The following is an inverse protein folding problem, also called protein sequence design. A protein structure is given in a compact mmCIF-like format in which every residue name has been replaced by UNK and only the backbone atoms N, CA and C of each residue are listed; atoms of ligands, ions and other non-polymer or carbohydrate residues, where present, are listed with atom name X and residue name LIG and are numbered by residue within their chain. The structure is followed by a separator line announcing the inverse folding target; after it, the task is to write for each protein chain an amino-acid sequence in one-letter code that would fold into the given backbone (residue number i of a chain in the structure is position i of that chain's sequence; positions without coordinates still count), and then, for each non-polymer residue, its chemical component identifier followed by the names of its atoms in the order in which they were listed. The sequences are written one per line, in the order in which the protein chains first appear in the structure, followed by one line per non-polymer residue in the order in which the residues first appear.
data_IF_621063180648
#
_entry.id   IF_621063180648
#
_cell.length_a   1.000
_cell.length_b   1.000
_cell.length_c   1.000
_cell.angle_alpha   90.00
_cell.angle_beta   90.00
_cell.angle_gamma   90.00
#
_symmetry.space_group_name_H-M   'P 1'
#
loop_
_entity.id
_entity.type
_entity.pdbx_description
1 polymer ?
#
# COMPACT_ATOMS: atom_id res chain seq x y z
N UNK A 1 -5.95 -32.36 0.97
CA UNK A 1 -5.14 -31.80 2.29
C UNK A 1 -3.91 -32.36 2.28
N UNK A 2 -2.68 -31.72 2.19
CA UNK A 2 -1.00 -32.17 2.03
C UNK A 2 -0.52 -31.36 3.57
N UNK A 3 -0.22 -32.43 3.80
CA UNK A 3 0.74 -32.55 5.64
C UNK A 3 1.96 -31.02 5.29
N UNK A 4 1.84 -30.55 4.61
CA UNK A 4 2.70 -29.24 4.66
C UNK A 4 3.14 -28.29 5.89
N UNK A 5 1.73 -28.26 6.84
CA UNK A 5 1.47 -26.59 7.47
C UNK A 5 2.60 -27.37 8.99
N UNK A 6 3.06 -28.20 9.60
CA UNK A 6 4.09 -28.20 10.47
C UNK A 6 5.20 -27.63 10.33
N UNK A 7 5.88 -28.30 8.94
CA UNK A 7 7.16 -28.24 9.38
C UNK A 7 7.61 -25.96 8.28
N UNK A 8 6.52 -25.62 7.66
CA UNK A 8 6.44 -24.70 7.46
C UNK A 8 6.47 -23.48 8.38
N UNK A 9 5.01 -23.86 8.94
CA UNK A 9 4.96 -22.73 10.59
C UNK A 9 6.14 -23.02 11.32
N UNK A 10 6.96 -23.91 11.63
CA UNK A 10 8.20 -23.52 12.56
C UNK A 10 9.16 -22.78 12.10
N UNK A 11 9.38 -23.45 10.64
CA UNK A 11 10.06 -22.71 9.50
C UNK A 11 10.24 -20.93 10.13
N UNK A 12 8.50 -20.72 9.79
CA UNK A 12 8.34 -19.08 9.86
C UNK A 12 8.35 -18.50 11.07
N UNK A 13 7.98 -19.07 12.33
CA UNK A 13 8.32 -19.07 13.50
C UNK A 13 9.78 -18.79 13.34
N UNK A 14 10.80 -19.43 13.40
CA UNK A 14 12.49 -19.52 13.58
C UNK A 14 12.74 -18.30 12.41
N UNK A 15 12.14 -18.22 11.18
CA UNK A 15 12.82 -17.20 10.46
C UNK A 15 11.31 -16.43 9.61
N UNK A 16 10.63 -15.34 10.41
CA UNK A 16 9.72 -14.61 10.12
C UNK A 16 9.86 -13.56 8.73
N UNK A 17 8.54 -13.79 7.97
CA UNK A 17 8.56 -13.11 6.57
C UNK A 17 9.05 -11.60 7.45
N UNK A 18 9.58 -11.00 6.66
CA UNK A 18 10.32 -9.43 7.07
C UNK A 18 9.08 -8.47 5.96
N UNK A 19 8.51 -7.59 6.14
CA UNK A 19 7.58 -6.82 5.59
C UNK A 19 7.72 -5.56 5.74
N UNK A 20 8.46 -4.51 5.01
CA UNK A 20 8.77 -3.34 4.82
C UNK A 20 7.91 -2.76 3.70
N UNK A 21 7.03 -1.66 4.84
CA UNK A 21 5.72 -1.02 4.42
C UNK A 21 6.11 0.67 4.30
N UNK A 22 5.76 1.36 3.76
CA UNK A 22 5.73 2.90 3.68
C UNK A 22 5.44 3.51 4.99
N UNK A 23 4.73 3.06 5.71
CA UNK A 23 3.88 4.02 7.00
C UNK A 23 3.47 3.01 8.05
N UNK A 24 2.96 3.40 9.01
CA UNK A 24 2.40 3.20 10.30
C UNK A 24 0.84 2.21 9.71
N UNK A 25 -0.06 3.23 8.63
CA UNK A 25 -1.32 2.63 8.73
C UNK A 25 -0.92 1.48 7.65
N UNK A 26 -0.39 1.21 7.31
CA UNK A 26 -0.32 0.12 6.40
C UNK A 26 -0.02 -1.01 7.15
N UNK A 27 1.07 -0.92 8.15
CA UNK A 27 1.21 -2.11 9.03
C UNK A 27 0.31 -2.50 9.84
N UNK A 28 -0.62 -1.18 10.35
CA UNK A 28 -1.53 -1.50 11.43
C UNK A 28 -2.97 -2.24 10.28
N UNK A 29 -3.19 -1.95 8.54
CA UNK A 29 -4.22 -2.60 8.29
C UNK A 29 -3.48 -3.92 8.05
N UNK A 30 -2.35 -4.47 7.75
CA UNK A 30 -1.83 -5.73 7.30
C UNK A 30 -2.06 -6.32 8.47
N UNK A 31 -1.62 -6.08 9.88
CA UNK A 31 -1.71 -6.89 10.62
C UNK A 31 -3.07 -7.42 10.87
N UNK A 32 -3.83 -6.46 11.17
CA UNK A 32 -5.96 -6.66 11.18
C UNK A 32 -5.96 -7.72 10.34
N UNK A 33 -5.91 -7.74 9.28
CA UNK A 33 -6.05 -8.72 7.95
C UNK A 33 -5.60 -9.97 7.84
N UNK A 34 -4.61 -9.73 8.21
CA UNK A 34 -3.89 -11.12 8.15
C UNK A 34 -4.00 -11.59 9.65
N UNK A 35 -4.74 -11.66 10.56
CA UNK A 35 -4.90 -12.40 11.63
C UNK A 35 -5.76 -13.65 11.12
N UNK A 36 -5.16 -15.03 11.97
CA UNK A 36 -4.06 -15.24 13.05
C UNK A 36 -2.85 -15.30 12.53
N UNK A 37 -2.51 -14.98 11.12
CA UNK A 37 -1.34 -15.71 10.31
C UNK A 37 -0.30 -14.75 10.39
N UNK A 38 -0.77 -13.35 10.85
CA UNK A 38 0.52 -12.02 11.24
C UNK A 38 1.38 -12.16 11.95
N UNK A 39 1.72 -13.57 13.00
CA UNK A 39 2.71 -14.08 13.76
C UNK A 39 3.98 -14.79 12.55
N UNK A 40 3.35 -14.84 11.57
CA UNK A 40 4.69 -15.35 10.55
C UNK A 40 5.34 -13.71 9.84
N UNK A 41 4.76 -12.87 10.34
CA UNK A 41 5.26 -11.89 9.52
C UNK A 41 6.14 -10.64 10.63
N UNK A 42 7.45 -10.46 10.29
CA UNK A 42 7.88 -9.39 11.25
C UNK A 42 7.30 -7.50 10.40
N UNK A 43 6.56 -7.01 10.16
CA UNK A 43 6.27 -5.54 9.92
C UNK A 43 7.11 -5.04 10.11
N UNK A 44 8.01 -4.07 9.14
CA UNK A 44 8.52 -2.72 9.54
C UNK A 44 8.35 -1.43 8.98
N UNK A 45 8.59 -0.74 9.20
CA UNK A 45 7.99 0.63 8.57
C UNK A 45 9.07 1.68 8.16
N UNK A 46 9.48 1.95 7.10
CA UNK A 46 10.50 2.17 6.21
C UNK A 46 10.43 4.15 5.58
N UNK A 47 9.42 4.54 6.26
CA UNK A 47 8.96 5.98 5.93
C UNK A 47 9.07 6.04 4.62
N UNK A 48 8.52 5.43 3.98
CA UNK A 48 8.71 6.08 2.68
C UNK A 48 8.84 4.69 1.09
N UNK A 49 8.52 5.05 0.13
CA UNK A 49 8.60 4.23 -1.15
C UNK A 49 9.81 3.98 -0.97
N UNK A 50 11.13 4.93 -1.53
CA UNK A 50 12.10 4.79 -1.92
C UNK A 50 13.04 3.98 -0.85
N UNK A 51 12.65 4.35 0.57
CA UNK A 51 13.21 4.04 1.39
C UNK A 51 12.79 2.23 1.11
N UNK A 52 11.77 1.70 1.26
CA UNK A 52 10.79 0.29 1.49
C UNK A 52 12.22 -0.07 -0.05
N UNK A 53 12.38 -0.17 -1.42
CA UNK A 53 13.01 -0.44 -1.87
C UNK A 53 14.58 -0.44 -1.92
N UNK A 54 15.19 0.71 -1.65
CA UNK A 54 16.63 0.92 -1.06
C UNK A 54 16.57 0.05 -0.08
N UNK A 55 15.90 -0.60 1.40
CA UNK A 55 16.25 -1.02 1.99
C UNK A 55 16.11 -3.14 1.94
N UNK A 56 14.91 -3.04 0.84
CA UNK A 56 14.77 -4.49 0.50
C UNK A 56 16.05 -5.34 -0.22
N UNK A 57 16.38 -3.69 -1.29
CA UNK A 57 17.39 -4.04 -2.10
C UNK A 57 18.99 -4.36 -1.56
N UNK A 58 19.24 -3.78 -0.45
CA UNK A 58 20.34 -4.25 0.35
C UNK A 58 19.88 -5.44 0.98
N UNK A 59 19.21 -5.56 1.93
CA UNK A 59 19.12 -6.62 2.38
C UNK A 59 18.93 -8.13 1.58
N UNK A 60 18.46 -8.09 0.94
CA UNK A 60 18.32 -9.49 -0.38
C UNK A 60 19.94 -9.41 -1.12
N UNK A 61 20.14 -8.35 -0.95
CA UNK A 61 21.99 -8.23 -1.48
C UNK A 61 22.99 -8.77 -1.00
N UNK A 62 22.64 -8.56 0.04
CA UNK A 62 23.17 -9.70 1.32
C UNK A 62 22.82 -10.59 2.06
N UNK A 63 21.86 -11.25 1.54
CA UNK A 63 21.65 -12.57 1.41
C UNK A 63 20.47 -12.96 1.97
N UNK A 64 19.76 -11.99 2.28
CA UNK A 64 18.26 -12.37 3.79
C UNK A 64 17.05 -12.43 2.41
N UNK A 65 16.59 -13.59 2.11
CA UNK A 65 15.66 -13.57 1.34
C UNK A 65 14.17 -13.85 1.76
N UNK A 66 13.95 -13.61 3.13
CA UNK A 66 13.00 -13.70 3.55
C UNK A 66 12.72 -12.01 3.85
N UNK A 67 13.03 -11.25 2.79
CA UNK A 67 13.07 -9.69 2.80
C UNK A 67 12.05 -9.22 1.60
N UNK A 68 11.14 -8.77 1.85
CA UNK A 68 10.10 -7.92 1.12
C UNK A 68 9.27 -6.59 1.39
N UNK A 69 9.20 -5.89 0.16
CA UNK A 69 8.53 -4.54 0.67
C UNK A 69 7.11 -4.40 0.40
N UNK A 70 6.58 -3.43 0.53
CA UNK A 70 5.07 -3.26 -0.40
C UNK A 70 4.97 -2.36 -0.07
N UNK A 71 4.47 -1.35 -1.45
CA UNK A 71 4.61 -0.07 -1.45
C UNK A 71 3.05 0.30 -2.09
N UNK A 72 2.68 1.66 -1.68
CA UNK A 72 1.63 2.03 -2.50
C UNK A 72 1.71 2.48 -3.70
N UNK A 73 0.92 1.94 -4.59
CA UNK A 73 0.55 2.63 -6.18
C UNK A 73 0.97 3.96 -6.69
N UNK A 74 0.39 4.83 -5.57
CA UNK A 74 0.36 6.28 -6.15
C UNK A 74 -0.17 6.04 -7.06
N UNK A 75 0.33 7.12 -7.86
CA UNK A 75 -0.03 7.55 -9.39
C UNK A 75 0.93 6.44 -10.15
N UNK A 76 1.69 5.32 -9.73
CA UNK A 76 2.34 4.37 -10.60
C UNK A 76 1.60 3.28 -11.24
N UNK A 77 2.41 2.51 -11.50
CA UNK A 77 1.86 1.52 -12.39
C UNK A 77 1.71 -0.47 -11.24
N UNK A 78 0.88 -0.67 -10.62
CA UNK A 78 0.85 -1.78 -10.04
C UNK A 78 1.50 -2.95 -10.82
N UNK A 79 2.33 -3.74 -9.56
CA UNK A 79 2.90 -5.51 -11.00
C UNK A 79 2.22 -5.81 -9.66
N UNK A 80 0.88 -6.09 -9.81
CA UNK A 80 0.08 -7.15 -9.32
C UNK A 80 -0.29 -8.31 -10.39
N UNK A 81 -0.13 -8.40 -11.28
CA UNK A 81 -0.46 -9.32 -12.19
C UNK A 81 1.20 -9.92 -12.67
N UNK A 82 2.19 -9.89 -12.05
CA UNK A 82 3.49 -10.33 -12.19
C UNK A 82 4.20 -10.70 -10.71
N UNK A 83 3.27 -10.32 -9.32
CA UNK A 83 3.78 -10.60 -8.18
C UNK A 83 4.50 -12.22 -7.95
N UNK A 84 4.50 -13.25 -8.50
CA UNK A 84 4.80 -14.60 -8.38
C UNK A 84 5.92 -14.38 -9.02
N UNK A 85 6.33 -13.75 -10.01
CA UNK A 85 7.51 -13.28 -10.81
C UNK A 85 9.13 -11.83 -10.52
N UNK A 86 8.02 -11.58 -9.52
CA UNK A 86 8.65 -10.43 -8.50
C UNK A 86 9.24 -10.79 -7.39
N UNK A 87 9.40 -11.94 -6.73
CA UNK A 87 9.47 -12.75 -5.66
C UNK A 87 10.94 -13.12 -5.98
N UNK A 88 11.29 -13.31 -7.37
CA UNK A 88 12.55 -13.95 -7.53
C UNK A 88 13.37 -12.69 -7.58
N UNK A 89 13.05 -11.54 -8.11
CA UNK A 89 14.15 -10.51 -8.56
C UNK A 89 14.20 -9.37 -7.34
N UNK A 90 12.72 -8.30 -7.52
CA UNK A 90 12.96 -7.42 -7.00
C UNK A 90 12.43 -7.01 -5.56
N UNK A 91 11.35 -8.46 -5.27
CA UNK A 91 10.78 -8.65 -4.16
C UNK A 91 9.57 -7.52 -3.64
N UNK A 92 9.61 -6.66 -4.21
CA UNK A 92 8.92 -5.28 -4.09
C UNK A 92 7.62 -5.44 -4.27
N UNK A 93 6.13 -5.60 -3.35
CA UNK A 93 4.96 -5.37 -4.40
C UNK A 93 4.28 -4.33 -4.17
N UNK A 94 4.03 -3.86 -5.62
CA UNK A 94 3.23 -2.65 -5.49
C UNK A 94 1.22 -2.76 -5.90
N UNK A 95 1.04 -2.20 -4.54
CA UNK A 95 -0.74 -2.38 -4.77
C UNK A 95 -1.43 -2.17 -5.84
N UNK A 96 -2.23 -2.52 -6.21
CA UNK A 96 -3.51 -2.31 -7.06
C UNK A 96 -4.46 -1.25 -7.17
N UNK A 97 -4.62 -0.92 -5.82
CA UNK A 97 -5.32 0.48 -5.10
C UNK A 97 -4.61 1.92 -5.35
N UNK A 98 -4.89 3.06 -5.06
CA UNK A 98 -3.41 4.18 -4.91
C UNK A 98 -2.79 4.00 -3.38
N UNK A 99 -3.67 4.24 -2.64
CA UNK A 99 -3.20 4.02 -1.58
C UNK A 99 -3.38 3.02 -0.52
N UNK A 100 -3.24 2.86 0.43
CA UNK A 100 -3.63 1.72 1.58
C UNK A 100 -5.43 2.28 1.91
N UNK A 101 -5.51 3.39 2.09
CA UNK A 101 -6.61 3.95 2.87
C UNK A 101 -8.15 3.87 1.83
N UNK A 102 -7.60 3.50 0.69
CA UNK A 102 -8.51 2.95 0.01
C UNK A 102 -9.42 1.76 0.08
N UNK A 103 -8.77 0.92 0.60
CA UNK A 103 -9.35 -0.62 1.40
C UNK A 103 -10.20 0.01 2.36
N UNK A 104 -10.05 1.28 3.33
CA UNK A 104 -10.57 1.81 4.39
C UNK A 104 -11.89 2.24 3.87
N UNK A 105 -11.85 2.33 2.89
CA UNK A 105 -13.32 2.87 2.44
C UNK A 105 -14.79 2.40 2.22
N UNK A 106 -15.74 2.76 3.45
CA UNK A 106 -16.79 1.91 3.49
C UNK A 106 -18.07 2.50 2.09
N UNK A 107 -17.49 1.65 1.39
CA UNK A 107 -18.75 1.88 0.26
C UNK A 107 -20.06 2.10 0.31
N UNK A 108 -20.40 0.62 1.10
CA UNK A 108 -21.62 1.05 1.85
C UNK A 108 -22.36 1.98 2.37
N UNK A 109 -21.45 2.53 3.42
CA UNK A 109 -22.17 3.80 3.60
C UNK A 109 -22.24 4.94 2.30
N UNK A 110 -21.10 5.05 1.70
CA UNK A 110 -21.08 5.99 0.84
C UNK A 110 -22.06 5.74 -0.51
N UNK A 111 -22.85 4.35 -0.40
CA UNK A 111 -23.78 4.09 -1.41
C UNK A 111 -25.01 4.45 -0.75
N UNK A 112 -25.17 4.89 0.06
CA UNK A 112 -26.15 5.43 0.44
C UNK A 112 -26.28 7.20 1.02
N UNK A 113 -24.82 7.67 0.37
CA UNK A 113 -25.34 9.73 0.18
C UNK A 113 -25.83 10.20 -0.82
N UNK A 114 -26.47 9.47 -1.55
CA UNK A 114 -27.27 10.24 -2.71
C UNK A 114 -28.63 10.63 -1.84
N UNK A 115 -28.61 12.31 -2.65
CA UNK A 115 -29.84 13.16 -1.49
C UNK A 115 -30.83 12.50 -2.13
N UNK A 116 -31.08 11.74 -2.91
CA UNK A 116 -32.60 10.69 -3.41
C UNK A 116 -32.20 8.91 -2.59
N UNK A 117 -32.87 9.25 -1.35
CA UNK A 117 -32.40 8.33 -0.22
C UNK A 117 -33.41 6.65 -0.60
N UNK A 118 -34.25 6.72 -2.51
CA UNK A 118 -35.31 6.01 -2.84
C UNK A 118 -34.24 5.34 -3.95
N UNK A 119 -33.35 5.41 -4.38
CA UNK A 119 -32.57 4.73 -5.14
C UNK A 119 -31.04 4.26 -4.49
N UNK A 120 -30.66 3.12 -3.96
CA UNK A 120 -29.78 2.39 -3.63
C UNK A 120 -29.18 1.95 -4.66
N UNK A 121 -27.93 2.81 -4.81
CA UNK A 121 -27.10 2.67 -6.18
C UNK A 121 -25.94 1.60 -5.44
N UNK A 122 -26.03 0.60 -6.67
CA UNK A 122 -24.88 -0.84 -6.92
C UNK A 122 -23.28 -0.27 -5.90
N UNK A 123 -23.42 -0.93 -5.11
CA UNK A 123 -21.58 -0.17 -4.46
C UNK A 123 -20.11 -0.19 -5.16
N UNK A 124 -20.62 -2.11 -6.25
CA UNK A 124 -19.79 -1.79 -7.73
C UNK A 124 -19.17 -0.09 -8.30
N UNK A 125 -20.76 0.01 -8.49
CA UNK A 125 -20.60 0.91 -9.36
C UNK A 125 -20.29 2.36 -8.81
N UNK A 126 -20.31 2.64 -7.96
CA UNK A 126 -19.54 3.59 -7.00
C UNK A 126 -18.81 3.78 -6.90
N UNK A 127 -18.37 2.78 -6.44
CA UNK A 127 -16.66 2.04 -6.35
C UNK A 127 -15.73 2.18 -7.97
N UNK A 128 -16.51 1.96 -8.92
CA UNK A 128 -15.82 2.04 -10.13
C UNK A 128 -16.17 3.49 -10.15
N UNK A 129 -16.91 4.08 -10.38
CA UNK A 129 -16.85 5.62 -10.45
C UNK A 129 -15.99 6.42 -9.86
N UNK A 130 -15.68 6.64 -8.69
CA UNK A 130 -15.54 7.13 -7.44
C UNK A 130 -13.54 6.59 -8.21
N UNK A 131 -13.19 5.22 -8.47
CA UNK A 131 -11.53 4.95 -8.96
C UNK A 131 -11.60 5.56 -10.70
N UNK A 132 -12.60 5.71 -11.03
CA UNK A 132 -12.16 6.64 -12.35
C UNK A 132 -12.07 8.13 -12.29
N UNK A 133 -12.99 9.14 -11.50
CA UNK A 133 -13.03 10.06 -10.97
C UNK A 133 -11.48 10.26 -10.89
N UNK A 134 -10.83 9.77 -9.59
CA UNK A 134 -9.69 9.79 -9.10
C UNK A 134 -8.27 9.61 -9.97
N UNK A 135 -8.33 8.66 -11.09
CA UNK A 135 -7.79 8.65 -12.12
C UNK A 135 -7.43 10.22 -13.05
N UNK A 136 -8.67 10.42 -13.34
CA UNK A 136 -8.84 11.81 -14.01
C UNK A 136 -8.53 13.19 -13.32
N UNK A 137 -8.26 12.72 -11.61
CA UNK A 137 -8.10 14.03 -10.35
C UNK A 137 -5.84 13.66 -10.77
N UNK A 138 -5.73 13.14 -11.26
CA UNK A 138 -4.01 12.63 -11.35
C UNK A 138 -3.22 14.26 -11.56
N UNK A 139 -3.87 14.82 -12.91
CA UNK A 139 -3.12 15.97 -13.12
C UNK A 139 -3.29 16.95 -11.98
N UNK A 140 -4.82 17.32 -11.96
CA UNK A 140 -4.80 17.85 -10.83
C UNK A 140 -3.95 18.07 -9.15
N UNK A 141 -3.92 16.62 -8.83
CA UNK A 141 -3.47 16.26 -7.65
C UNK A 141 -1.56 16.62 -7.94
N UNK A 142 -1.44 16.77 -9.03
CA UNK A 142 -0.05 16.70 -9.12
C UNK A 142 0.46 17.71 -9.55
N UNK A 143 -0.48 18.66 -10.24
CA UNK A 143 -0.66 20.75 -10.08
C UNK A 143 -0.55 20.83 -8.69
N UNK A 144 -1.45 20.11 -7.64
CA UNK A 144 -1.45 20.76 -6.27
C UNK A 144 -0.51 20.19 -5.63
N UNK A 145 0.42 19.66 -5.57
CA UNK A 145 1.64 18.94 -5.45
C UNK A 145 2.96 19.92 -5.74
N UNK A 146 3.08 20.00 -7.09
CA UNK A 146 4.15 21.23 -7.39
C UNK A 146 3.66 22.31 -6.93
N UNK A 147 2.29 22.99 -7.06
CA UNK A 147 1.87 24.43 -6.07
C UNK A 147 2.68 24.48 -4.76
N UNK A 148 2.12 23.67 -4.44
CA UNK A 148 2.62 22.79 -3.01
C UNK A 148 3.97 23.62 -2.76
N UNK A 149 4.80 22.70 -3.56
CA UNK A 149 6.20 22.92 -3.10
C UNK A 149 6.47 23.81 -3.92
N UNK A 150 6.58 24.81 -4.76
CA UNK A 150 7.09 26.46 -5.08
C UNK A 150 6.57 26.78 -3.68
N UNK A 151 5.16 26.78 -3.21
CA UNK A 151 4.90 27.81 -2.33
C UNK A 151 5.98 27.46 -0.95
N UNK A 152 6.14 26.53 -0.75
CA UNK A 152 6.67 25.88 0.22
C UNK A 152 8.40 26.52 -0.12
N UNK A 153 8.86 26.65 -0.96
CA UNK A 153 10.27 27.34 -1.69
C UNK A 153 10.12 28.57 -1.56
N UNK A 154 8.59 29.17 -1.73
CA UNK A 154 8.83 30.78 -1.57
C UNK A 154 8.68 31.18 -0.35
N UNK A 155 7.65 30.63 0.59
CA UNK A 155 8.16 31.19 1.89
C UNK A 155 9.20 30.21 2.82
N UNK A 156 10.14 29.72 2.56
CA UNK A 156 11.26 29.35 3.37
C UNK A 156 11.71 30.08 3.27
N UNK A 157 12.06 31.47 2.30
CA UNK A 157 12.76 32.38 2.22
C UNK A 157 12.55 33.70 2.76
N UNK A 158 11.14 33.56 3.35
CA UNK A 158 10.89 34.84 4.20
C UNK A 158 10.33 34.10 6.21
N UNK A 159 10.46 35.39 6.51
CA UNK A 159 10.40 34.81 7.86
C UNK A 159 8.66 35.07 8.33
N UNK A 160 8.30 34.07 8.28
CA UNK A 160 6.72 33.48 8.56
C UNK A 160 6.80 33.68 9.96
N UNK A 161 5.58 34.75 10.62
CA UNK A 161 5.72 34.68 11.95
C UNK A 161 5.20 33.35 12.69
#
# INVERSE_FOLDING_TARGET
MRTVSTELESLLLTAPVILLVEDVLTKEYLIRIWQPDDKYFNILVAYGRESVRAVTHDLRTAGFRNVFGVIDRDFGTSNCDRWTQVLSNEAVFILPVFEIENYLLDWNALSHVSGDFSHKRNTDVICKRALRFAKQLLWWLSCCRTISTIRGHLVADFPSF
#
